data_IF_088022765078
#
_entry.id   IF_088022765078
#
_cell.length_a   1.000
_cell.length_b   1.000
_cell.length_c   1.000
_cell.angle_alpha   90.00
_cell.angle_beta   90.00
_cell.angle_gamma   90.00
#
_symmetry.space_group_name_H-M   'P 1'
#
loop_
_entity.id
_entity.type
_entity.pdbx_description
1 polymer ?
#
# COMPACT_ATOMS: atom_id res chain seq x y z
N UNK A 1 8.71 20.18 -6.20
CA UNK A 1 7.18 19.43 -5.88
C UNK A 1 6.41 20.06 -5.64
N UNK A 2 5.28 19.48 -5.87
CA UNK A 2 3.88 20.20 -5.53
C UNK A 2 3.55 19.36 -4.37
N UNK A 3 3.26 20.33 -2.86
CA UNK A 3 3.14 19.86 -1.98
C UNK A 3 1.50 19.44 -1.91
N UNK A 4 0.41 19.87 -2.92
CA UNK A 4 -0.61 19.02 -3.04
C UNK A 4 -0.89 18.06 -3.99
N UNK A 5 -0.14 17.93 -4.38
CA UNK A 5 -0.27 16.65 -6.10
C UNK A 5 0.06 14.98 -4.92
N UNK A 6 -1.31 14.66 -5.70
CA UNK A 6 -1.13 12.90 -5.37
C UNK A 6 -0.12 12.36 -6.64
N UNK A 7 -0.22 11.20 -6.23
CA UNK A 7 0.79 10.22 -7.67
C UNK A 7 -0.56 9.71 -7.84
N UNK A 8 -0.26 8.65 -9.32
CA UNK A 8 -0.90 7.83 -9.92
C UNK A 8 -0.52 6.80 -9.46
N UNK A 9 -1.31 5.49 -8.45
CA UNK A 9 -1.04 4.69 -8.29
C UNK A 9 -0.23 3.49 -9.07
N UNK A 10 -0.76 3.33 -10.32
CA UNK A 10 -0.35 2.19 -11.56
C UNK A 10 0.62 2.61 -12.37
N UNK A 11 1.54 3.89 -11.68
CA UNK A 11 2.68 4.45 -12.14
C UNK A 11 3.88 4.88 -10.95
N UNK A 12 3.35 4.84 -9.79
CA UNK A 12 4.42 5.07 -8.40
C UNK A 12 5.76 4.14 -8.08
N UNK A 13 6.61 4.62 -8.04
CA UNK A 13 7.72 3.85 -6.83
C UNK A 13 7.19 3.04 -5.93
N UNK A 14 7.80 1.59 -6.14
CA UNK A 14 7.39 0.57 -5.12
C UNK A 14 7.50 1.72 -3.47
N UNK A 15 8.42 1.92 -3.60
CA UNK A 15 9.36 2.77 -2.45
C UNK A 15 9.08 3.56 -1.86
N UNK A 16 7.91 4.33 -2.12
CA UNK A 16 7.64 5.82 -1.45
C UNK A 16 6.91 5.24 -0.39
N UNK A 17 7.73 6.28 0.44
CA UNK A 17 7.23 6.11 2.18
C UNK A 17 5.93 6.46 2.67
N UNK A 18 5.73 7.43 1.97
CA UNK A 18 4.43 7.75 2.59
C UNK A 18 3.24 7.68 1.24
N UNK A 19 3.49 6.67 1.09
CA UNK A 19 2.40 5.85 0.28
C UNK A 19 0.69 6.16 0.36
N UNK A 20 0.78 6.26 1.21
CA UNK A 20 -0.80 6.06 1.94
C UNK A 20 -1.39 7.32 1.11
N UNK A 21 -0.56 8.23 1.83
CA UNK A 21 -1.10 10.01 1.36
C UNK A 21 -0.81 9.93 0.25
N UNK A 22 0.52 9.73 -0.57
CA UNK A 22 0.98 9.82 -1.59
C UNK A 22 0.06 9.50 -2.79
N UNK A 23 -0.69 7.84 -2.74
CA UNK A 23 -1.22 7.12 -4.18
C UNK A 23 -2.61 7.51 -3.10
N UNK A 24 -3.17 7.25 -2.23
CA UNK A 24 -4.92 7.53 -1.56
C UNK A 24 -5.56 8.62 -1.02
N UNK A 25 -4.67 9.32 -0.42
CA UNK A 25 -4.76 10.81 0.22
C UNK A 25 -6.42 10.24 0.95
N UNK A 26 -6.69 11.52 1.22
CA UNK A 26 -7.94 11.41 2.04
C UNK A 26 -9.21 10.43 2.00
N UNK A 27 -9.30 9.39 0.52
CA UNK A 27 -9.79 8.44 0.41
C UNK A 27 -9.59 6.73 1.04
N UNK A 28 -8.03 7.16 1.29
CA UNK A 28 -7.42 5.99 2.22
C UNK A 28 -8.07 5.62 3.24
N UNK A 29 -9.34 6.52 4.22
CA UNK A 29 -10.06 5.50 5.26
C UNK A 29 -11.07 4.95 5.46
N UNK A 30 -11.59 5.81 3.96
CA UNK A 30 -13.08 5.19 3.37
C UNK A 30 -12.61 3.98 2.37
N UNK A 31 -11.79 4.06 1.73
CA UNK A 31 -11.23 2.75 1.06
C UNK A 31 -11.02 1.45 2.10
N UNK A 32 -10.70 1.77 3.18
CA UNK A 32 -9.84 1.05 4.13
C UNK A 32 -10.92 0.35 5.12
N UNK A 33 -11.91 1.20 5.71
CA UNK A 33 -13.76 0.49 5.88
C UNK A 33 -14.01 -0.08 4.61
N UNK A 34 -14.18 -0.23 3.47
CA UNK A 34 -14.51 -0.96 1.89
C UNK A 34 -14.05 -1.99 2.42
N UNK A 35 -12.65 -1.99 2.18
CA UNK A 35 -11.70 -3.39 2.48
C UNK A 35 -11.98 -4.46 3.36
N UNK A 36 -11.97 -3.84 4.60
CA UNK A 36 -12.68 -4.63 5.73
C UNK A 36 -13.63 -5.05 5.30
N UNK A 37 -14.71 -4.57 5.10
CA UNK A 37 -16.09 -5.09 5.25
C UNK A 37 -16.33 -6.45 3.76
N UNK A 38 -15.41 -6.53 2.41
CA UNK A 38 -15.56 -6.94 1.76
C UNK A 38 -14.21 -8.73 2.17
N UNK A 39 -12.84 -8.44 2.82
CA UNK A 39 -11.83 -8.90 2.85
C UNK A 39 -11.11 -8.26 4.13
N UNK A 40 -12.16 -9.32 5.33
CA UNK A 40 -11.48 -8.77 6.18
C UNK A 40 -10.26 -9.91 6.70
N UNK A 41 -10.31 -10.99 6.17
CA UNK A 41 -9.23 -11.66 6.36
C UNK A 41 -8.13 -11.25 5.73
N UNK A 42 -8.20 -10.67 4.78
CA UNK A 42 -6.91 -10.06 3.93
C UNK A 42 -6.04 -11.10 3.20
N UNK A 43 -7.24 -11.48 1.99
CA UNK A 43 -6.89 -12.68 1.03
C UNK A 43 -6.19 -12.14 0.42
N UNK A 44 -7.17 -11.15 -0.15
CA UNK A 44 -6.65 -9.85 -1.53
C UNK A 44 -5.39 -8.99 -1.26
N UNK A 45 -4.27 -9.56 -0.99
CA UNK A 45 -3.33 -9.05 -0.35
C UNK A 45 -2.31 -8.09 -1.92
N UNK A 46 -1.73 -6.64 -1.69
CA UNK A 46 -0.71 -6.84 -2.53
C UNK A 46 0.30 -5.55 -1.84
N UNK A 47 1.63 -5.26 -2.03
CA UNK A 47 2.29 -4.42 -1.67
C UNK A 47 1.62 -3.02 -1.88
N UNK A 48 1.15 -2.20 -0.44
CA UNK A 48 1.35 -0.80 -0.48
C UNK A 48 0.06 -0.41 -0.91
N UNK A 49 -0.98 -1.90 -1.00
CA UNK A 49 -2.21 -1.61 -1.23
C UNK A 49 -3.15 -0.91 0.03
N UNK A 50 -4.92 -0.64 -0.29
CA UNK A 50 -5.08 -0.95 1.07
C UNK A 50 -5.28 -1.71 1.88
N UNK A 51 -5.25 -1.68 3.31
CA UNK A 51 -5.03 -2.78 4.18
C UNK A 51 -3.84 -3.49 3.85
N UNK A 52 -2.71 -3.22 3.78
CA UNK A 52 -1.59 -3.29 3.53
C UNK A 52 -1.24 -2.93 4.84
N UNK A 53 0.19 -4.28 5.77
CA UNK A 53 0.48 -3.84 7.08
C UNK A 53 2.22 -4.59 6.80
N UNK A 54 3.18 -3.92 6.94
CA UNK A 54 4.57 -3.85 6.68
C UNK A 54 4.88 -5.05 7.36
N UNK A 55 4.31 -5.68 8.58
CA UNK A 55 4.55 -6.48 8.75
C UNK A 55 3.91 -7.90 8.17
N UNK A 56 3.43 -7.75 6.63
CA UNK A 56 2.75 -8.54 6.00
C UNK A 56 4.38 -8.87 5.16
N UNK A 57 5.42 -7.68 4.95
CA UNK A 57 6.34 -7.59 4.02
C UNK A 57 7.39 -9.11 3.89
N UNK A 58 7.85 -10.04 4.95
CA UNK A 58 8.74 -10.85 5.06
C UNK A 58 8.22 -12.09 4.67
N UNK A 59 6.65 -12.30 4.57
CA UNK A 59 5.94 -13.68 3.77
C UNK A 59 5.95 -13.55 2.38
N UNK A 60 5.14 -12.17 1.73
CA UNK A 60 5.37 -12.53 0.88
C UNK A 60 5.84 -11.05 -0.70
N UNK A 61 6.80 -10.39 0.31
CA UNK A 61 7.07 -8.88 -1.02
C UNK A 61 8.61 -8.99 -0.53
N UNK A 62 9.43 -9.93 -0.20
CA UNK A 62 10.86 -10.04 0.12
C UNK A 62 11.72 -9.14 -0.96
N UNK A 63 11.11 -9.37 -1.94
CA UNK A 63 11.95 -8.52 -2.80
C UNK A 63 11.93 -6.47 -2.65
N UNK A 64 10.81 -6.37 -2.46
CA UNK A 64 10.10 -5.17 -2.35
C UNK A 64 11.10 -4.86 -1.06
N UNK A 65 10.85 -4.92 -0.31
CA UNK A 65 11.28 -5.26 0.84
C UNK A 65 12.49 -4.83 1.35
N UNK A 66 13.47 -5.05 -0.24
CA UNK A 66 14.96 -5.35 0.19
C UNK A 66 15.56 -6.50 1.41
N UNK A 67 15.06 -7.30 1.39
CA UNK A 67 15.37 -8.29 2.55
C UNK A 67 16.52 -9.56 1.97
N UNK A 68 16.32 -9.62 0.99
CA UNK A 68 18.10 -10.27 0.77
C UNK A 68 18.09 -11.60 -0.44
N UNK A 69 16.20 -11.81 -0.30
CA UNK A 69 16.39 -13.32 -1.38
C UNK A 69 15.16 -13.48 -2.54
N UNK A 70 15.53 -12.73 -3.10
CA UNK A 70 14.32 -12.65 -4.54
C UNK A 70 15.50 -14.41 -5.81
#
# INVERSE_FOLDING_TARGET
MTPEGGVYLNEASPWTENWKEAWWGESYERLSEIKKKYDPEGIFSCWKCIGFEEQSTERRFECFAGLGMC
#
